data_IF_806688732322
#
_entry.id   IF_806688732322
#
_cell.length_a   1.000
_cell.length_b   1.000
_cell.length_c   1.000
_cell.angle_alpha   90.00
_cell.angle_beta   90.00
_cell.angle_gamma   90.00
#
_symmetry.space_group_name_H-M   'P 1'
#
loop_
_entity.id
_entity.type
_entity.pdbx_description
1 polymer ?
2 polymer ?
3 polymer ?
4 non-polymer ?
5 water ?
#
# COMPACT_ATOMS: atom_id res chain seq x y z
N UNK A 1 -3.14 -5.02 13.24
CA UNK A 1 -3.17 -4.81 11.81
C UNK A 1 -2.26 -3.67 11.36
N UNK A 2 -2.21 -3.46 10.05
CA UNK A 2 -1.31 -2.47 9.43
C UNK A 2 -2.03 -1.18 9.08
N UNK A 3 -1.37 -0.06 9.39
CA UNK A 3 -1.79 1.27 8.95
C UNK A 3 -0.64 2.01 8.28
N UNK A 4 -0.97 3.07 7.53
CA UNK A 4 0.02 3.96 6.95
C UNK A 4 0.10 5.30 7.69
N UNK A 5 1.25 5.97 7.59
CA UNK A 5 1.49 7.18 8.36
C UNK A 5 0.75 8.42 7.88
N UNK A 6 0.16 8.35 6.70
CA UNK A 6 -0.55 9.51 6.14
C UNK A 6 -1.56 9.08 5.06
N UNK A 7 -2.55 9.92 4.80
CA UNK A 7 -3.58 9.58 3.81
C UNK A 7 -3.29 10.17 2.43
N UNK A 8 -2.25 11.00 2.35
CA UNK A 8 -1.71 11.39 1.06
C UNK A 8 -0.23 11.73 1.25
N UNK A 9 0.53 11.65 0.17
CA UNK A 9 1.92 12.07 0.20
C UNK A 9 2.15 13.22 -0.78
N UNK A 10 2.72 14.33 -0.28
CA UNK A 10 3.11 15.41 -1.17
C UNK A 10 4.59 15.27 -1.52
N UNK A 11 4.89 15.07 -2.80
CA UNK A 11 6.27 14.89 -3.21
C UNK A 11 6.82 16.18 -3.81
N UNK A 12 7.70 16.87 -3.08
CA UNK A 12 8.21 18.14 -3.60
C UNK A 12 9.18 17.92 -4.74
N UNK A 13 8.88 18.46 -5.92
CA UNK A 13 9.84 18.44 -7.02
C UNK A 13 11.23 18.86 -6.59
N UNK A 14 12.23 18.06 -6.96
CA UNK A 14 13.62 18.36 -6.61
C UNK A 14 14.16 17.53 -5.46
N UNK A 15 13.27 17.04 -4.60
CA UNK A 15 13.68 16.27 -3.45
C UNK A 15 14.13 14.87 -3.91
N UNK A 16 15.25 14.39 -3.40
CA UNK A 16 15.74 13.07 -3.79
C UNK A 16 14.78 11.95 -3.35
N UNK A 17 14.18 12.07 -2.18
CA UNK A 17 13.20 11.08 -1.72
C UNK A 17 12.13 11.70 -0.83
N UNK A 18 11.02 10.98 -0.68
CA UNK A 18 10.05 11.28 0.36
C UNK A 18 9.87 9.98 1.12
N UNK A 19 9.32 10.02 2.33
CA UNK A 19 9.13 8.79 3.07
C UNK A 19 7.69 8.60 3.55
N UNK A 20 7.34 7.36 3.88
CA UNK A 20 5.99 7.01 4.34
C UNK A 20 6.10 5.92 5.40
N UNK A 21 5.50 6.15 6.57
CA UNK A 21 5.58 5.16 7.64
C UNK A 21 4.56 4.04 7.41
N UNK A 22 4.93 2.82 7.79
CA UNK A 22 4.02 1.68 7.84
C UNK A 22 4.09 1.12 9.25
N UNK A 23 2.95 0.94 9.91
CA UNK A 23 2.98 0.42 11.28
C UNK A 23 2.14 -0.83 11.47
N UNK A 24 2.59 -1.67 12.38
CA UNK A 24 1.83 -2.80 12.87
C UNK A 24 1.71 -2.69 14.39
N UNK A 25 0.52 -2.94 14.94
CA UNK A 25 0.33 -2.76 16.38
C UNK A 25 0.22 -4.06 17.18
N UNK A 26 0.31 -5.19 16.48
CA UNK A 26 0.05 -6.49 17.11
C UNK A 26 1.34 -7.30 17.32
N UNK A 27 1.70 -7.50 18.59
CA UNK A 27 2.93 -8.20 18.94
C UNK A 27 2.99 -9.61 18.36
N UNK A 28 1.83 -10.23 18.22
CA UNK A 28 1.75 -11.63 17.83
C UNK A 28 1.48 -11.84 16.35
N UNK A 29 1.94 -10.91 15.50
CA UNK A 29 1.73 -11.08 14.08
C UNK A 29 2.89 -10.57 13.23
N UNK A 30 3.09 -11.25 12.11
CA UNK A 30 4.06 -10.84 11.11
C UNK A 30 3.32 -10.62 9.81
N UNK A 31 3.62 -9.51 9.14
CA UNK A 31 3.06 -9.19 7.85
C UNK A 31 4.18 -9.13 6.82
N UNK A 32 3.92 -9.59 5.60
CA UNK A 32 4.77 -9.21 4.47
C UNK A 32 4.21 -7.90 3.92
N UNK A 33 5.08 -6.95 3.63
CA UNK A 33 4.66 -5.64 3.13
C UNK A 33 5.21 -5.46 1.73
N UNK A 34 4.30 -5.30 0.78
CA UNK A 34 4.63 -5.19 -0.63
C UNK A 34 4.10 -3.88 -1.20
N UNK A 35 4.99 -3.06 -1.78
CA UNK A 35 4.66 -1.67 -2.07
C UNK A 35 5.08 -1.21 -3.46
N UNK A 36 4.30 -0.31 -4.06
CA UNK A 36 4.53 0.14 -5.43
C UNK A 36 3.69 1.37 -5.77
N UNK A 37 4.07 2.04 -6.86
CA UNK A 37 3.36 3.24 -7.31
C UNK A 37 2.58 2.95 -8.60
N UNK A 38 1.39 3.55 -8.70
CA UNK A 38 0.59 3.51 -9.91
C UNK A 38 0.42 4.93 -10.41
N UNK A 39 0.22 5.08 -11.73
CA UNK A 39 -0.12 6.39 -12.28
C UNK A 39 -1.57 6.72 -11.96
N UNK A 40 -2.07 7.82 -12.51
CA UNK A 40 -3.41 8.29 -12.20
C UNK A 40 -4.47 7.25 -12.55
N UNK A 41 -4.22 6.49 -13.61
CA UNK A 41 -5.14 5.46 -14.08
C UNK A 41 -5.04 4.11 -13.35
N UNK A 42 -4.22 4.05 -12.30
CA UNK A 42 -4.14 2.85 -11.48
C UNK A 42 -3.28 1.75 -12.07
N UNK A 43 -2.42 2.14 -13.02
CA UNK A 43 -1.50 1.22 -13.67
C UNK A 43 -0.12 1.37 -13.06
N UNK A 44 0.62 0.28 -12.87
CA UNK A 44 1.94 0.39 -12.25
C UNK A 44 2.85 1.35 -13.01
N UNK A 45 3.52 2.22 -12.26
CA UNK A 45 4.44 3.19 -12.84
C UNK A 45 5.70 3.16 -11.98
N UNK A 46 6.78 2.62 -12.54
CA UNK A 46 8.02 2.48 -11.81
C UNK A 46 8.85 3.75 -11.73
N UNK A 47 8.33 4.86 -12.26
CA UNK A 47 9.09 6.11 -12.28
C UNK A 47 9.14 6.74 -10.90
N UNK A 48 8.33 6.23 -9.98
CA UNK A 48 8.64 6.42 -8.57
C UNK A 48 9.07 5.07 -8.03
N UNK A 49 10.27 5.03 -7.45
CA UNK A 49 10.79 3.79 -6.88
C UNK A 49 10.44 3.71 -5.41
N UNK A 50 9.78 2.63 -5.03
CA UNK A 50 9.46 2.43 -3.63
C UNK A 50 10.40 1.37 -3.07
N UNK A 51 11.10 1.71 -1.99
CA UNK A 51 12.07 0.78 -1.45
C UNK A 51 12.06 0.83 0.09
N UNK A 52 12.17 -0.34 0.75
CA UNK A 52 12.27 -1.66 0.12
C UNK A 52 10.91 -2.13 -0.36
N UNK A 53 10.89 -2.79 -1.53
CA UNK A 53 9.59 -3.08 -2.16
C UNK A 53 8.94 -4.33 -1.59
N UNK A 54 9.68 -5.11 -0.81
CA UNK A 54 9.15 -6.32 -0.16
C UNK A 54 9.94 -6.67 1.10
N UNK A 55 9.25 -6.72 2.23
CA UNK A 55 9.90 -6.99 3.51
C UNK A 55 8.90 -7.56 4.49
N UNK A 56 9.40 -8.10 5.60
CA UNK A 56 8.51 -8.60 6.63
C UNK A 56 8.66 -7.73 7.86
N UNK A 57 7.55 -7.44 8.53
CA UNK A 57 7.65 -6.79 9.83
C UNK A 57 6.91 -7.59 10.90
N UNK A 58 7.58 -7.78 12.02
CA UNK A 58 7.05 -8.57 13.13
C UNK A 58 6.68 -7.70 14.33
N UNK A 59 5.49 -7.92 14.87
CA UNK A 59 5.11 -7.31 16.14
C UNK A 59 4.83 -5.83 16.10
N UNK A 60 4.77 -5.21 17.28
CA UNK A 60 4.59 -3.76 17.38
C UNK A 60 5.79 -3.06 16.77
N UNK A 61 5.61 -2.48 15.58
CA UNK A 61 6.75 -2.01 14.82
C UNK A 61 6.39 -0.92 13.83
N UNK A 62 7.32 0.01 13.61
CA UNK A 62 7.18 0.97 12.54
C UNK A 62 8.33 0.79 11.55
N UNK A 63 8.00 0.74 10.27
CA UNK A 63 8.95 0.65 9.17
C UNK A 63 8.73 1.82 8.25
N UNK A 64 9.82 2.40 7.77
CA UNK A 64 9.72 3.52 6.85
C UNK A 64 9.97 3.10 5.40
N UNK A 65 9.05 3.49 4.52
CA UNK A 65 9.25 3.32 3.07
C UNK A 65 9.91 4.55 2.48
N UNK A 66 10.86 4.33 1.58
CA UNK A 66 11.42 5.42 0.79
C UNK A 66 10.76 5.48 -0.58
N UNK A 67 10.36 6.68 -0.99
CA UNK A 67 9.81 6.93 -2.32
C UNK A 67 10.80 7.78 -3.11
N UNK A 68 11.41 7.22 -4.16
CA UNK A 68 12.45 7.95 -4.92
C UNK A 68 11.93 8.49 -6.25
N UNK A 69 12.14 9.77 -6.52
CA UNK A 69 11.78 10.37 -7.80
C UNK A 69 12.71 9.93 -8.93
N UNK A 70 12.21 9.05 -9.80
CA UNK A 70 12.93 8.63 -10.98
C UNK A 70 12.22 9.07 -12.28
N UNK A 71 11.50 10.19 -12.21
CA UNK A 71 10.81 10.70 -13.40
C UNK A 71 11.70 11.52 -14.35
N UNK A 72 12.99 11.69 -14.04
CA UNK A 72 13.90 12.42 -14.92
C UNK A 72 13.37 13.79 -15.38
N UNK A 73 12.66 14.47 -14.49
CA UNK A 73 12.16 15.83 -14.75
C UNK A 73 11.22 15.91 -15.96
N UNK A 74 10.42 14.87 -16.16
CA UNK A 74 9.56 14.77 -17.33
C UNK A 74 8.12 15.20 -17.03
N UNK A 75 7.79 15.38 -15.76
CA UNK A 75 6.45 15.83 -15.43
C UNK A 75 6.32 17.34 -15.58
N UNK A 76 5.07 17.85 -15.75
CA UNK A 76 4.88 19.30 -15.86
C UNK A 76 5.45 20.03 -14.64
N UNK A 77 5.89 21.27 -14.84
CA UNK A 77 6.43 22.03 -13.71
C UNK A 77 5.56 23.25 -13.41
N UNK A 78 4.29 23.22 -13.83
CA UNK A 78 3.34 24.28 -13.49
C UNK A 78 2.06 23.76 -12.83
N UNK A 79 1.97 22.45 -12.65
CA UNK A 79 0.81 21.86 -12.00
C UNK A 79 1.18 20.52 -11.41
N UNK A 80 0.40 20.08 -10.42
CA UNK A 80 0.63 18.78 -9.79
C UNK A 80 0.33 17.63 -10.75
N UNK A 81 1.00 16.51 -10.53
CA UNK A 81 0.71 15.24 -11.22
C UNK A 81 0.24 14.26 -10.17
N UNK A 82 -0.77 13.44 -10.52
CA UNK A 82 -1.36 12.49 -9.58
C UNK A 82 -0.81 11.08 -9.77
N UNK A 83 -0.38 10.49 -8.66
CA UNK A 83 0.01 9.07 -8.66
C UNK A 83 -0.66 8.43 -7.46
N UNK A 84 -0.57 7.10 -7.36
CA UNK A 84 -1.13 6.39 -6.23
C UNK A 84 -0.08 5.50 -5.58
N UNK A 85 0.10 5.67 -4.28
CA UNK A 85 0.95 4.79 -3.49
C UNK A 85 0.16 3.57 -3.05
N UNK A 86 0.73 2.38 -3.24
CA UNK A 86 0.07 1.14 -2.86
C UNK A 86 0.90 0.36 -1.85
N UNK A 87 0.29 -0.03 -0.74
CA UNK A 87 0.98 -0.82 0.27
C UNK A 87 0.09 -2.02 0.61
N UNK A 88 0.54 -3.20 0.24
CA UNK A 88 -0.22 -4.42 0.49
C UNK A 88 0.35 -5.12 1.70
N UNK A 89 -0.53 -5.44 2.65
CA UNK A 89 -0.16 -6.12 3.86
C UNK A 89 -0.65 -7.57 3.77
N UNK A 90 0.29 -8.50 3.82
CA UNK A 90 0.00 -9.92 3.67
C UNK A 90 0.28 -10.62 4.99
N UNK A 91 -0.78 -11.15 5.62
CA UNK A 91 -0.63 -11.76 6.94
C UNK A 91 -0.03 -13.15 6.86
N UNK A 92 0.58 -13.62 7.94
CA UNK A 92 0.94 -15.04 8.00
C UNK A 92 -0.35 -15.84 8.25
N UNK A 93 -0.23 -17.14 8.40
CA UNK A 93 -1.37 -17.96 8.82
C UNK A 93 -0.88 -19.03 9.77
N UNK A 94 -1.65 -19.29 10.83
CA UNK A 94 -1.32 -20.36 11.74
C UNK A 94 -1.27 -21.69 10.97
N UNK A 95 -0.24 -22.48 11.22
CA UNK A 95 -0.09 -23.73 10.50
C UNK A 95 -1.24 -24.70 10.79
N UNK A 96 -1.90 -24.53 11.93
CA UNK A 96 -3.05 -25.37 12.24
C UNK A 96 -4.17 -25.15 11.22
N UNK A 97 -4.22 -23.94 10.66
CA UNK A 97 -5.27 -23.61 9.69
C UNK A 97 -5.03 -24.26 8.33
N UNK A 98 -3.86 -24.85 8.15
CA UNK A 98 -3.58 -25.57 6.92
C UNK A 98 -4.41 -26.83 6.79
N UNK A 99 -4.93 -27.33 7.92
CA UNK A 99 -5.79 -28.51 7.91
C UNK A 99 -7.25 -28.12 7.77
N UNK A 100 -7.50 -26.82 7.60
CA UNK A 100 -8.86 -26.28 7.48
C UNK A 100 -9.07 -25.65 6.11
N UNK A 101 -10.30 -25.74 5.59
CA UNK A 101 -10.67 -24.99 4.38
C UNK A 101 -10.75 -23.52 4.71
N UNK A 102 -9.84 -22.73 4.14
CA UNK A 102 -9.67 -21.36 4.56
C UNK A 102 -9.72 -20.35 3.41
N UNK A 103 -10.46 -19.27 3.63
CA UNK A 103 -10.34 -18.06 2.82
C UNK A 103 -9.45 -17.09 3.58
N UNK A 104 -8.31 -16.71 3.00
CA UNK A 104 -7.48 -15.68 3.60
C UNK A 104 -7.46 -14.42 2.74
N UNK A 105 -7.44 -13.27 3.42
CA UNK A 105 -7.42 -11.97 2.77
C UNK A 105 -6.10 -11.23 3.00
N UNK A 106 -5.68 -10.47 2.01
CA UNK A 106 -4.64 -9.44 2.19
C UNK A 106 -5.29 -8.08 1.87
N UNK A 107 -4.67 -6.98 2.29
CA UNK A 107 -5.28 -5.65 2.12
C UNK A 107 -4.30 -4.63 1.56
N UNK A 108 -4.70 -3.99 0.46
CA UNK A 108 -3.87 -2.98 -0.17
C UNK A 108 -4.42 -1.62 0.26
N UNK A 109 -3.60 -0.85 0.96
CA UNK A 109 -4.00 0.52 1.31
C UNK A 109 -3.50 1.44 0.20
N UNK A 110 -4.41 2.26 -0.35
CA UNK A 110 -4.06 3.12 -1.49
C UNK A 110 -4.29 4.57 -1.12
N UNK A 111 -3.25 5.37 -1.30
CA UNK A 111 -3.29 6.81 -1.01
C UNK A 111 -2.69 7.64 -2.15
N UNK A 112 -3.16 8.89 -2.27
CA UNK A 112 -2.67 9.78 -3.31
C UNK A 112 -1.21 10.18 -3.08
N UNK A 113 -0.46 10.16 -4.17
CA UNK A 113 0.88 10.69 -4.23
C UNK A 113 0.89 11.87 -5.17
N UNK A 114 0.98 13.09 -4.64
CA UNK A 114 0.98 14.29 -5.47
C UNK A 114 2.39 14.78 -5.73
N UNK A 115 2.80 14.75 -7.00
CA UNK A 115 4.07 15.34 -7.38
C UNK A 115 3.84 16.84 -7.60
N UNK A 116 4.49 17.63 -6.75
CA UNK A 116 4.22 19.07 -6.66
C UNK A 116 5.44 19.87 -7.08
N UNK A 117 5.34 20.57 -8.22
CA UNK A 117 6.46 21.38 -8.70
C UNK A 117 6.85 22.45 -7.69
N UNK A 118 8.05 22.96 -7.82
CA UNK A 118 8.53 24.05 -6.99
C UNK A 118 7.97 25.39 -7.48
N UNK A 119 7.95 26.36 -6.57
CA UNK A 119 7.64 27.75 -6.89
C UNK A 119 6.23 28.00 -7.43
N UNK A 120 5.24 27.34 -6.83
CA UNK A 120 3.85 27.71 -7.06
C UNK A 120 3.50 28.89 -6.14
N UNK A 121 2.99 29.98 -6.71
CA UNK A 121 2.73 31.19 -5.92
C UNK A 121 1.57 31.03 -4.94
N UNK A 122 0.53 30.31 -5.37
CA UNK A 122 -0.65 30.12 -4.55
C UNK A 122 -0.39 29.17 -3.38
N UNK A 123 -0.53 29.66 -2.14
CA UNK A 123 -0.43 28.75 -0.99
C UNK A 123 -1.46 27.65 -1.11
N UNK A 124 -1.07 26.42 -0.77
CA UNK A 124 -2.00 25.30 -0.85
C UNK A 124 -3.33 25.56 -0.13
N UNK A 125 -3.31 26.26 1.00
CA UNK A 125 -4.55 26.45 1.75
C UNK A 125 -5.39 27.63 1.23
N UNK A 126 -4.93 28.23 0.14
CA UNK A 126 -5.71 29.29 -0.53
C UNK A 126 -6.36 28.80 -1.84
N UNK A 127 -6.18 27.52 -2.14
CA UNK A 127 -6.63 26.93 -3.41
C UNK A 127 -8.12 26.69 -3.42
N UNK A 128 -8.66 26.17 -2.32
CA UNK A 128 -10.07 25.79 -2.23
C UNK A 128 -11.02 26.93 -2.61
N UNK A 129 -10.62 28.15 -2.22
CA UNK A 129 -11.38 29.36 -2.50
C UNK A 129 -11.51 29.63 -4.00
N UNK A 130 -10.57 29.12 -4.80
CA UNK A 130 -10.52 29.50 -6.21
C UNK A 130 -11.48 28.70 -7.06
N UNK A 131 -12.02 27.63 -6.50
CA UNK A 131 -12.95 26.75 -7.24
C UNK A 131 -14.14 27.53 -7.78
N UNK A 132 -14.59 27.13 -8.97
CA UNK A 132 -15.76 27.75 -9.59
C UNK A 132 -16.71 26.67 -10.07
N UNK A 133 -17.99 27.03 -10.24
CA UNK A 133 -19.03 26.07 -10.60
C UNK A 133 -19.86 26.48 -11.81
N UNK A 134 -20.18 25.47 -12.62
CA UNK A 134 -21.02 25.60 -13.79
C UNK A 134 -22.17 24.59 -13.64
N UNK A 135 -23.40 25.05 -13.82
CA UNK A 135 -24.57 24.22 -13.56
C UNK A 135 -25.36 23.94 -14.84
N UNK A 136 -25.65 22.67 -15.10
CA UNK A 136 -26.55 22.32 -16.20
C UNK A 136 -27.82 21.72 -15.62
N UNK A 137 -28.75 21.33 -16.49
CA UNK A 137 -30.06 20.85 -16.07
C UNK A 137 -29.97 19.65 -15.13
N UNK A 138 -28.92 18.85 -15.26
CA UNK A 138 -28.82 17.61 -14.48
C UNK A 138 -27.41 17.29 -13.99
N UNK A 139 -26.50 18.25 -14.07
CA UNK A 139 -25.15 18.01 -13.59
C UNK A 139 -24.52 19.29 -13.05
N UNK A 140 -23.49 19.13 -12.25
CA UNK A 140 -22.75 20.26 -11.73
C UNK A 140 -21.28 20.08 -12.08
N UNK A 141 -20.68 21.09 -12.71
CA UNK A 141 -19.27 20.99 -13.08
C UNK A 141 -18.40 21.84 -12.17
N UNK A 142 -17.33 21.23 -11.64
CA UNK A 142 -16.40 21.92 -10.75
C UNK A 142 -15.19 22.36 -11.56
N UNK A 143 -14.79 23.60 -11.39
CA UNK A 143 -13.77 24.21 -12.22
C UNK A 143 -12.60 24.64 -11.34
N UNK A 144 -11.44 24.07 -11.63
CA UNK A 144 -10.25 24.25 -10.80
C UNK A 144 -9.17 24.99 -11.58
N UNK A 145 -9.03 26.30 -11.34
CA UNK A 145 -7.96 27.01 -12.03
C UNK A 145 -6.60 26.92 -11.32
N UNK A 146 -6.51 26.22 -10.19
CA UNK A 146 -5.28 26.20 -9.40
C UNK A 146 -4.35 25.12 -9.90
N UNK A 147 -3.08 25.14 -9.46
CA UNK A 147 -2.17 24.04 -9.83
C UNK A 147 -2.25 22.82 -8.91
N UNK A 148 -3.20 22.79 -7.98
CA UNK A 148 -3.35 21.64 -7.08
C UNK A 148 -4.58 20.79 -7.42
N UNK A 149 -4.42 19.48 -7.31
CA UNK A 149 -5.60 18.60 -7.23
C UNK A 149 -6.44 19.00 -6.03
N UNK A 150 -7.73 19.24 -6.25
CA UNK A 150 -8.65 19.52 -5.16
C UNK A 150 -9.57 18.33 -4.92
N UNK A 151 -9.57 17.84 -3.69
CA UNK A 151 -10.43 16.76 -3.26
C UNK A 151 -11.64 17.38 -2.58
N UNK A 152 -12.75 17.46 -3.30
CA UNK A 152 -13.91 18.20 -2.84
C UNK A 152 -14.90 17.24 -2.17
N UNK A 153 -15.28 17.57 -0.95
CA UNK A 153 -16.15 16.74 -0.14
C UNK A 153 -17.16 17.63 0.54
N UNK A 154 -18.14 17.01 1.19
CA UNK A 154 -19.33 17.67 1.74
C UNK A 154 -19.88 18.67 0.74
N UNK A 155 -20.01 18.21 -0.50
CA UNK A 155 -20.52 19.04 -1.57
C UNK A 155 -22.04 18.99 -1.54
N UNK A 156 -22.66 20.16 -1.34
CA UNK A 156 -24.10 20.27 -1.22
C UNK A 156 -24.69 21.27 -2.21
N UNK A 157 -25.80 20.89 -2.82
CA UNK A 157 -26.60 21.81 -3.60
C UNK A 157 -27.94 21.95 -2.90
N UNK A 158 -28.15 23.07 -2.23
CA UNK A 158 -29.26 23.19 -1.30
C UNK A 158 -29.00 22.24 -0.14
N UNK A 159 -29.94 21.32 0.09
CA UNK A 159 -29.78 20.33 1.14
C UNK A 159 -29.32 19.00 0.56
N UNK A 160 -29.24 18.95 -0.77
CA UNK A 160 -28.89 17.72 -1.47
C UNK A 160 -27.39 17.47 -1.44
N UNK A 161 -26.97 16.37 -0.83
CA UNK A 161 -25.56 15.99 -0.76
C UNK A 161 -25.09 15.32 -2.06
N UNK A 162 -24.08 15.87 -2.69
CA UNK A 162 -23.59 15.32 -3.93
C UNK A 162 -22.37 14.41 -3.77
N UNK A 163 -21.97 13.83 -4.89
CA UNK A 163 -20.79 12.99 -4.92
C UNK A 163 -19.55 13.83 -4.66
N UNK A 164 -18.57 13.24 -3.96
CA UNK A 164 -17.24 13.86 -3.88
C UNK A 164 -16.65 13.97 -5.28
N UNK A 165 -15.69 14.87 -5.45
CA UNK A 165 -15.07 15.02 -6.74
C UNK A 165 -13.58 15.32 -6.57
N UNK A 166 -12.78 14.75 -7.46
CA UNK A 166 -11.36 15.03 -7.49
C UNK A 166 -11.13 15.93 -8.70
N UNK A 167 -10.84 17.21 -8.47
CA UNK A 167 -10.81 18.13 -9.59
C UNK A 167 -9.37 18.43 -9.94
N UNK A 168 -8.96 18.03 -11.13
CA UNK A 168 -7.56 18.14 -11.55
C UNK A 168 -7.16 19.57 -11.73
N UNK A 169 -5.87 19.86 -11.53
CA UNK A 169 -5.39 21.25 -11.65
C UNK A 169 -5.61 21.78 -13.04
N UNK A 170 -6.05 23.04 -13.13
CA UNK A 170 -6.34 23.70 -14.39
C UNK A 170 -7.28 22.85 -15.25
N UNK A 171 -8.27 22.29 -14.59
CA UNK A 171 -9.20 21.40 -15.25
C UNK A 171 -10.55 21.37 -14.58
N UNK A 172 -11.32 20.34 -14.90
CA UNK A 172 -12.71 20.26 -14.48
C UNK A 172 -13.13 18.83 -14.15
N UNK A 173 -14.16 18.72 -13.31
CA UNK A 173 -14.83 17.44 -13.03
C UNK A 173 -16.33 17.67 -12.91
N UNK A 174 -17.12 16.67 -13.27
CA UNK A 174 -18.57 16.78 -13.23
C UNK A 174 -19.19 15.74 -12.33
N UNK A 175 -20.13 16.17 -11.48
CA UNK A 175 -20.96 15.23 -10.72
C UNK A 175 -22.44 15.34 -11.11
N UNK A 176 -23.23 14.33 -10.74
CA UNK A 176 -24.67 14.34 -10.98
C UNK A 176 -25.40 15.35 -10.09
N UNK A 177 -26.48 15.91 -10.61
CA UNK A 177 -27.23 16.90 -9.86
C UNK A 177 -28.69 16.48 -9.87
N UNK A 178 -29.18 15.95 -8.73
CA UNK A 178 -30.60 15.54 -8.68
C UNK A 178 -31.52 16.71 -9.02
N UNK A 179 -32.67 16.43 -9.63
CA UNK A 179 -33.58 17.46 -10.10
C UNK A 179 -34.15 18.36 -9.00
N UNK A 180 -34.09 17.90 -7.75
CA UNK A 180 -34.61 18.67 -6.64
C UNK A 180 -33.49 19.44 -5.92
N UNK A 181 -32.30 19.40 -6.49
CA UNK A 181 -31.14 20.09 -5.92
C UNK A 181 -31.40 21.59 -5.80
N UNK A 182 -31.14 22.13 -4.62
CA UNK A 182 -31.28 23.55 -4.36
C UNK A 182 -30.24 24.40 -5.05
N UNK A 183 -30.34 25.71 -4.84
CA UNK A 183 -29.52 26.67 -5.58
C UNK A 183 -28.15 26.95 -4.97
N UNK A 184 -28.10 27.25 -3.67
CA UNK A 184 -26.83 27.62 -3.06
C UNK A 184 -25.94 26.42 -2.83
N UNK A 185 -24.74 26.49 -3.36
CA UNK A 185 -23.77 25.42 -3.29
C UNK A 185 -22.80 25.68 -2.14
N UNK A 186 -22.53 24.66 -1.34
CA UNK A 186 -21.48 24.73 -0.32
C UNK A 186 -20.56 23.51 -0.42
N UNK A 187 -19.32 23.66 0.05
CA UNK A 187 -18.36 22.57 -0.10
C UNK A 187 -17.20 22.71 0.91
N UNK A 188 -16.46 21.62 1.09
CA UNK A 188 -15.19 21.63 1.81
C UNK A 188 -14.17 20.89 0.96
N UNK A 189 -12.90 20.84 1.41
CA UNK A 189 -11.89 20.03 0.73
C UNK A 189 -11.06 19.31 1.77
N UNK A 190 -10.33 18.29 1.33
CA UNK A 190 -9.34 17.63 2.19
C UNK A 190 -7.98 18.22 1.87
N UNK A 191 -7.28 18.73 2.89
CA UNK A 191 -6.04 19.46 2.66
C UNK A 191 -4.79 18.56 2.64
N UNK A 192 -3.61 19.16 2.62
CA UNK A 192 -2.35 18.40 2.58
C UNK A 192 -2.17 17.46 3.76
N UNK A 193 -2.83 17.76 4.88
CA UNK A 193 -2.61 16.98 6.09
C UNK A 193 -3.78 16.04 6.36
N UNK A 194 -4.64 15.90 5.35
CA UNK A 194 -5.75 14.97 5.39
C UNK A 194 -6.89 15.45 6.26
N UNK A 195 -6.92 16.76 6.55
CA UNK A 195 -8.03 17.36 7.30
C UNK A 195 -8.93 18.19 6.39
N UNK A 196 -10.12 18.51 6.90
CA UNK A 196 -11.12 19.27 6.17
C UNK A 196 -10.81 20.77 6.24
N UNK A 197 -10.93 21.43 5.10
CA UNK A 197 -10.88 22.88 5.09
C UNK A 197 -12.27 23.42 5.46
N UNK A 198 -12.38 24.72 5.79
CA UNK A 198 -13.70 25.21 6.21
C UNK A 198 -14.80 25.11 5.14
N UNK A 199 -16.04 25.01 5.60
CA UNK A 199 -17.18 25.09 4.70
C UNK A 199 -17.18 26.43 3.96
N UNK A 200 -17.29 26.37 2.63
CA UNK A 200 -17.26 27.53 1.74
C UNK A 200 -18.48 27.61 0.85
N UNK A 201 -18.80 28.83 0.41
CA UNK A 201 -19.88 29.10 -0.53
C UNK A 201 -19.40 28.97 -1.96
N UNK A 202 -20.09 28.15 -2.75
CA UNK A 202 -19.75 27.99 -4.15
C UNK A 202 -20.00 29.26 -4.95
N UNK A 203 -19.00 29.66 -5.74
CA UNK A 203 -19.13 30.82 -6.62
C UNK A 203 -19.27 30.31 -8.04
N UNK A 204 -20.19 30.89 -8.79
CA UNK A 204 -20.44 30.39 -10.13
C UNK A 204 -19.47 30.98 -11.11
N UNK A 205 -19.18 30.22 -12.15
CA UNK A 205 -18.46 30.73 -13.31
C UNK A 205 -19.21 31.92 -13.92
N UNK A 206 -18.45 32.93 -14.35
CA UNK A 206 -19.07 34.13 -14.88
C UNK A 206 -18.51 34.53 -16.25
N UNK A 207 -19.28 35.36 -16.96
CA UNK A 207 -18.87 35.94 -18.24
C UNK A 207 -17.79 37.01 -18.03
N UNK A 208 -17.19 37.46 -19.13
CA UNK A 208 -16.20 38.53 -19.08
C UNK A 208 -16.79 39.78 -18.42
N UNK A 209 -16.01 40.39 -17.52
CA UNK A 209 -16.36 41.67 -16.89
C UNK A 209 -17.66 41.65 -16.10
N UNK A 210 -18.01 40.51 -15.51
CA UNK A 210 -19.37 40.39 -15.01
C UNK A 210 -19.53 39.81 -13.62
N UNK A 211 -20.54 40.32 -12.92
CA UNK A 211 -20.94 39.83 -11.61
C UNK A 211 -21.45 38.39 -11.70
N UNK B 1 -2.85 12.90 8.65
CA UNK B 1 -3.70 11.90 9.27
C UNK B 1 -3.27 10.50 8.86
N UNK B 2 -3.21 9.58 9.81
CA UNK B 2 -2.89 8.20 9.49
C UNK B 2 -4.07 7.54 8.76
N UNK B 3 -3.78 6.54 7.92
CA UNK B 3 -4.87 5.72 7.39
C UNK B 3 -5.44 4.85 8.51
N UNK B 4 -6.61 4.25 8.26
CA UNK B 4 -7.18 3.30 9.24
C UNK B 4 -6.32 2.06 9.39
N UNK B 5 -6.37 1.48 10.58
CA UNK B 5 -5.65 0.25 10.85
C UNK B 5 -6.64 -0.88 10.60
N UNK B 6 -6.24 -1.84 9.76
CA UNK B 6 -7.23 -2.76 9.19
C UNK B 6 -7.14 -4.16 9.82
N UNK B 7 -8.29 -4.67 10.27
CA UNK B 7 -8.36 -6.01 10.85
C UNK B 7 -9.63 -6.71 10.40
N UNK B 8 -9.65 -8.04 10.55
CA UNK B 8 -10.82 -8.84 10.25
C UNK B 8 -11.35 -9.39 11.57
N UNK B 9 -12.28 -10.32 11.50
CA UNK B 9 -12.76 -11.00 12.70
C UNK B 9 -11.66 -11.86 13.29
N UNK B 10 -10.86 -12.48 12.42
CA UNK B 10 -9.71 -13.26 12.85
C UNK B 10 -8.44 -12.45 12.68
N UNK B 11 -7.53 -12.58 13.65
CA UNK B 11 -6.28 -11.83 13.69
C UNK B 11 -5.46 -11.87 12.38
N UNK B 12 -5.58 -12.97 11.65
CA UNK B 12 -4.76 -13.21 10.46
C UNK B 12 -5.57 -13.08 9.19
N UNK B 13 -6.75 -12.48 9.30
CA UNK B 13 -7.63 -12.26 8.17
C UNK B 13 -8.03 -13.54 7.44
N UNK B 14 -8.41 -14.54 8.23
CA UNK B 14 -8.84 -15.83 7.72
C UNK B 14 -10.26 -16.13 8.12
N UNK B 15 -10.88 -16.94 7.29
CA UNK B 15 -12.24 -17.36 7.45
C UNK B 15 -12.27 -18.87 7.24
N UNK B 16 -12.73 -19.63 8.23
CA UNK B 16 -12.92 -21.07 8.06
C UNK B 16 -14.17 -21.38 7.22
N UNK B 17 -13.97 -21.88 6.00
CA UNK B 17 -15.07 -22.11 5.08
C UNK B 17 -15.86 -23.40 5.36
N UNK B 18 -15.34 -24.25 6.24
CA UNK B 18 -16.00 -25.51 6.57
C UNK B 18 -15.72 -26.57 5.53
N UNK B 19 -16.14 -27.80 5.79
CA UNK B 19 -15.84 -28.88 4.84
C UNK B 19 -16.86 -28.92 3.69
N UNK B 20 -16.41 -29.46 2.55
CA UNK B 20 -17.26 -29.61 1.38
C UNK B 20 -18.06 -30.91 1.42
N UNK B 21 -19.37 -30.79 1.31
CA UNK B 21 -20.23 -31.96 1.11
C UNK B 21 -20.89 -31.88 -0.26
N UNK B 22 -20.54 -32.84 -1.12
CA UNK B 22 -21.01 -32.84 -2.50
C UNK B 22 -22.54 -32.86 -2.63
N UNK B 23 -23.22 -33.41 -1.62
CA UNK B 23 -24.67 -33.55 -1.62
C UNK B 23 -25.42 -32.22 -1.47
N UNK B 24 -24.73 -31.19 -1.01
CA UNK B 24 -25.31 -29.87 -0.83
C UNK B 24 -25.66 -29.24 -2.18
N UNK B 25 -24.93 -29.64 -3.22
CA UNK B 25 -25.00 -29.00 -4.52
C UNK B 25 -25.65 -29.86 -5.59
N UNK B 26 -26.81 -29.44 -6.06
CA UNK B 26 -27.55 -30.21 -7.06
C UNK B 26 -27.75 -29.41 -8.36
N UNK B 27 -27.16 -28.23 -8.42
CA UNK B 27 -27.24 -27.40 -9.61
C UNK B 27 -26.10 -26.40 -9.66
N UNK B 28 -25.71 -26.01 -10.87
CA UNK B 28 -24.75 -24.93 -11.02
C UNK B 28 -25.34 -23.69 -10.37
N UNK B 29 -24.55 -22.98 -9.58
CA UNK B 29 -25.02 -21.75 -8.96
C UNK B 29 -25.55 -21.91 -7.54
N UNK B 30 -25.83 -23.14 -7.13
CA UNK B 30 -26.28 -23.34 -5.75
C UNK B 30 -25.14 -23.09 -4.78
N UNK B 31 -25.50 -22.62 -3.58
CA UNK B 31 -24.51 -22.14 -2.62
C UNK B 31 -24.49 -22.99 -1.34
N UNK B 32 -23.39 -22.87 -0.60
CA UNK B 32 -23.28 -23.49 0.72
C UNK B 32 -23.83 -22.54 1.78
N UNK B 33 -23.70 -22.91 3.04
CA UNK B 33 -24.10 -22.05 4.15
C UNK B 33 -23.22 -20.79 4.20
N UNK B 34 -23.82 -19.65 4.57
CA UNK B 34 -23.06 -18.41 4.60
C UNK B 34 -21.97 -18.41 5.69
N UNK B 35 -20.81 -17.87 5.36
CA UNK B 35 -19.74 -17.71 6.32
C UNK B 35 -19.41 -16.22 6.37
N UNK B 36 -19.91 -15.54 7.40
CA UNK B 36 -19.70 -14.08 7.46
C UNK B 36 -18.29 -13.71 7.87
N UNK B 37 -17.85 -12.55 7.40
CA UNK B 37 -16.63 -11.95 7.89
C UNK B 37 -16.78 -10.46 7.81
N UNK B 38 -15.90 -9.73 8.47
CA UNK B 38 -16.08 -8.30 8.63
C UNK B 38 -14.71 -7.67 8.53
N UNK B 39 -14.67 -6.55 7.84
CA UNK B 39 -13.45 -5.76 7.71
C UNK B 39 -13.58 -4.53 8.59
N UNK B 40 -12.68 -4.39 9.56
CA UNK B 40 -12.74 -3.27 10.48
C UNK B 40 -11.72 -2.21 10.15
N UNK B 41 -12.17 -0.96 10.16
CA UNK B 41 -11.33 0.20 9.92
C UNK B 41 -11.15 0.95 11.25
N UNK B 42 -10.03 0.74 11.92
CA UNK B 42 -9.86 1.22 13.30
C UNK B 42 -8.86 2.36 13.41
N UNK B 43 -8.93 3.06 14.54
CA UNK B 43 -7.95 4.09 14.87
C UNK B 43 -7.86 5.18 13.79
N UNK B 44 -9.02 5.65 13.35
CA UNK B 44 -9.02 6.74 12.38
C UNK B 44 -10.27 7.58 12.51
N UNK B 45 -10.15 8.87 12.24
CA UNK B 45 -11.29 9.77 12.30
C UNK B 45 -12.31 9.47 11.22
N UNK B 46 -13.51 10.03 11.38
CA UNK B 46 -14.57 9.83 10.40
C UNK B 46 -14.17 10.46 9.06
N UNK B 47 -13.45 11.59 9.12
CA UNK B 47 -12.91 12.22 7.92
C UNK B 47 -12.12 11.25 7.03
N UNK B 48 -11.39 10.34 7.66
CA UNK B 48 -10.57 9.41 6.92
C UNK B 48 -11.38 8.20 6.44
N UNK B 49 -12.28 7.70 7.28
CA UNK B 49 -12.97 6.45 6.98
C UNK B 49 -14.19 6.64 6.05
N UNK B 50 -14.71 7.86 5.96
CA UNK B 50 -15.89 8.14 5.12
C UNK B 50 -15.55 8.02 3.63
N UNK B 51 -16.46 7.42 2.89
CA UNK B 51 -16.37 7.24 1.44
C UNK B 51 -15.04 6.62 0.95
N UNK B 52 -14.47 5.74 1.78
CA UNK B 52 -13.36 4.92 1.34
C UNK B 52 -13.82 4.08 0.17
N UNK B 53 -12.94 3.88 -0.80
CA UNK B 53 -13.25 3.04 -1.94
C UNK B 53 -12.80 1.63 -1.67
N UNK B 54 -13.71 0.67 -1.82
CA UNK B 54 -13.37 -0.74 -1.59
C UNK B 54 -13.51 -1.55 -2.87
N UNK B 55 -12.48 -2.33 -3.21
CA UNK B 55 -12.50 -3.19 -4.39
C UNK B 55 -11.85 -4.52 -4.08
N UNK B 56 -12.46 -5.60 -4.58
CA UNK B 56 -11.98 -6.96 -4.30
C UNK B 56 -11.26 -7.58 -5.50
N UNK B 57 -10.23 -8.37 -5.19
CA UNK B 57 -9.42 -9.04 -6.20
C UNK B 57 -9.09 -10.45 -5.74
N UNK B 58 -8.62 -11.27 -6.68
CA UNK B 58 -8.20 -12.64 -6.39
C UNK B 58 -8.09 -13.46 -7.67
N UNK B 59 -7.63 -14.71 -7.57
CA UNK B 59 -7.60 -15.57 -8.74
C UNK B 59 -9.01 -16.09 -9.05
N UNK B 60 -9.56 -15.61 -10.16
CA UNK B 60 -10.93 -15.92 -10.54
C UNK B 60 -11.06 -17.35 -11.06
N UNK B 61 -12.24 -17.94 -10.82
CA UNK B 61 -12.54 -19.29 -11.28
C UNK B 61 -12.76 -19.32 -12.79
N UNK B 62 -12.30 -20.39 -13.43
CA UNK B 62 -12.41 -20.53 -14.88
C UNK B 62 -13.81 -20.67 -15.42
N UNK B 63 -14.67 -21.39 -14.70
CA UNK B 63 -16.04 -21.58 -15.15
C UNK B 63 -16.93 -20.40 -14.77
N UNK B 64 -16.60 -19.75 -13.64
CA UNK B 64 -17.34 -18.59 -13.18
C UNK B 64 -16.37 -17.53 -12.65
N UNK B 65 -15.88 -16.65 -13.54
CA UNK B 65 -14.87 -15.64 -13.16
C UNK B 65 -15.39 -14.63 -12.14
N UNK B 66 -16.67 -14.75 -11.76
CA UNK B 66 -17.23 -13.88 -10.73
C UNK B 66 -17.04 -14.45 -9.32
N UNK B 67 -16.41 -15.63 -9.23
CA UNK B 67 -16.10 -16.23 -7.93
C UNK B 67 -14.63 -16.61 -7.83
N UNK B 68 -14.17 -16.80 -6.61
CA UNK B 68 -12.77 -17.14 -6.36
C UNK B 68 -12.48 -18.60 -6.67
N UNK B 69 -11.38 -18.85 -7.36
CA UNK B 69 -10.91 -20.20 -7.61
C UNK B 69 -10.37 -20.86 -6.34
N UNK B 70 -10.55 -22.17 -6.22
CA UNK B 70 -9.90 -22.91 -5.14
C UNK B 70 -8.66 -23.64 -5.68
N UNK B 71 -8.27 -23.30 -6.91
CA UNK B 71 -7.10 -23.89 -7.55
C UNK B 71 -7.31 -25.30 -8.06
N UNK B 72 -6.21 -25.97 -8.39
CA UNK B 72 -6.25 -27.36 -8.82
C UNK B 72 -4.94 -28.06 -8.46
N UNK B 73 -5.04 -29.35 -8.18
CA UNK B 73 -3.95 -30.14 -7.67
C UNK B 73 -4.56 -31.34 -6.99
N UNK B 74 -3.74 -32.33 -6.61
CA UNK B 74 -4.27 -33.55 -5.99
C UNK B 74 -4.94 -33.26 -4.64
N UNK B 75 -6.08 -33.88 -4.40
CA UNK B 75 -6.81 -33.69 -3.15
C UNK B 75 -7.72 -32.48 -3.14
N UNK B 76 -7.57 -31.62 -4.15
CA UNK B 76 -8.35 -30.38 -4.23
C UNK B 76 -9.72 -30.61 -4.85
N UNK B 77 -10.73 -30.04 -4.21
CA UNK B 77 -12.12 -30.10 -4.65
C UNK B 77 -12.32 -29.51 -6.05
N UNK B 78 -13.33 -30.03 -6.76
CA UNK B 78 -13.63 -29.56 -8.10
C UNK B 78 -15.10 -29.13 -8.23
N UNK B 79 -15.33 -28.20 -9.15
CA UNK B 79 -16.65 -27.65 -9.48
C UNK B 79 -17.25 -26.81 -8.35
N UNK B 80 -16.39 -26.18 -7.57
CA UNK B 80 -16.80 -25.17 -6.62
C UNK B 80 -15.84 -24.01 -6.65
N UNK B 81 -16.37 -22.81 -6.42
CA UNK B 81 -15.54 -21.64 -6.21
C UNK B 81 -16.05 -20.95 -4.96
N UNK B 82 -15.42 -19.85 -4.57
CA UNK B 82 -15.89 -19.13 -3.39
C UNK B 82 -16.47 -17.79 -3.81
N UNK B 83 -17.77 -17.61 -3.53
CA UNK B 83 -18.44 -16.36 -3.83
C UNK B 83 -18.45 -15.44 -2.61
N UNK B 84 -18.28 -14.15 -2.87
CA UNK B 84 -18.29 -13.11 -1.84
C UNK B 84 -19.55 -12.26 -2.02
N UNK B 85 -20.19 -11.91 -0.91
CA UNK B 85 -21.42 -11.12 -0.94
C UNK B 85 -21.31 -9.91 -0.01
N UNK B 86 -21.97 -8.81 -0.37
CA UNK B 86 -21.90 -7.60 0.43
C UNK B 86 -23.05 -7.55 1.43
N UNK B 87 -23.20 -6.42 2.13
CA UNK B 87 -24.22 -6.33 3.17
C UNK B 87 -25.61 -6.11 2.59
N UNK B 88 -25.74 -6.15 1.26
CA UNK B 88 -27.04 -6.11 0.63
C UNK B 88 -27.43 -7.50 0.13
N UNK B 89 -26.53 -8.46 0.35
CA UNK B 89 -26.76 -9.82 -0.08
C UNK B 89 -26.38 -10.08 -1.53
N UNK B 90 -25.72 -9.10 -2.14
CA UNK B 90 -25.40 -9.18 -3.56
C UNK B 90 -23.96 -9.60 -3.83
N UNK B 91 -23.76 -10.31 -4.95
CA UNK B 91 -22.45 -10.82 -5.32
C UNK B 91 -21.44 -9.69 -5.59
N UNK B 92 -20.31 -9.74 -4.87
CA UNK B 92 -19.22 -8.76 -5.02
C UNK B 92 -18.39 -9.03 -6.25
N UNK B 93 -18.23 -7.99 -7.11
CA UNK B 93 -17.41 -8.16 -8.30
C UNK B 93 -15.93 -8.28 -7.93
N UNK B 94 -15.18 -9.10 -8.65
CA UNK B 94 -13.76 -9.27 -8.40
C UNK B 94 -12.98 -8.99 -9.68
N UNK B 95 -11.77 -8.50 -9.51
CA UNK B 95 -10.83 -8.28 -10.61
C UNK B 95 -11.38 -7.37 -11.70
N UNK B 96 -12.00 -6.26 -11.30
CA UNK B 96 -12.51 -5.29 -12.25
C UNK B 96 -11.42 -4.29 -12.60
N UNK B 97 -11.42 -3.81 -13.85
CA UNK B 97 -10.44 -2.82 -14.30
C UNK B 97 -10.35 -1.62 -13.36
N UNK B 98 -9.17 -1.01 -13.26
CA UNK B 98 -8.96 0.20 -12.43
C UNK B 98 -9.70 1.41 -12.97
N UNK B 102 -16.20 1.39 -9.54
CA UNK B 102 -15.80 1.69 -8.17
C UNK B 102 -16.96 1.48 -7.19
N UNK B 103 -16.64 1.50 -5.89
CA UNK B 103 -17.64 1.33 -4.84
C UNK B 103 -17.22 2.00 -3.53
N UNK B 104 -18.03 2.94 -3.07
CA UNK B 104 -17.71 3.74 -1.88
C UNK B 104 -18.53 3.34 -0.66
N UNK B 105 -17.84 3.17 0.47
CA UNK B 105 -18.49 2.83 1.73
C UNK B 105 -18.48 4.00 2.71
N UNK B 106 -19.60 4.20 3.40
CA UNK B 106 -19.70 5.28 4.37
C UNK B 106 -20.65 4.92 5.51
N UNK B 107 -20.54 5.66 6.61
CA UNK B 107 -21.49 5.54 7.70
C UNK B 107 -21.13 4.51 8.75
N UNK B 108 -20.14 3.67 8.47
CA UNK B 108 -19.74 2.63 9.41
C UNK B 108 -18.29 2.21 9.21
N UNK B 109 -17.62 1.85 10.31
CA UNK B 109 -16.20 1.46 10.25
C UNK B 109 -16.04 -0.05 10.30
N UNK B 110 -17.16 -0.76 10.15
CA UNK B 110 -17.12 -2.20 9.96
C UNK B 110 -17.78 -2.51 8.62
N UNK B 111 -17.07 -3.22 7.75
CA UNK B 111 -17.63 -3.60 6.47
C UNK B 111 -18.00 -5.07 6.50
N UNK B 112 -19.28 -5.37 6.29
CA UNK B 112 -19.77 -6.72 6.48
C UNK B 112 -19.92 -7.47 5.17
N UNK B 113 -19.40 -8.70 5.15
CA UNK B 113 -19.44 -9.53 3.96
C UNK B 113 -19.81 -10.96 4.30
N UNK B 114 -20.13 -11.74 3.28
CA UNK B 114 -20.37 -13.16 3.46
C UNK B 114 -19.66 -13.94 2.37
N UNK B 115 -19.04 -15.06 2.74
CA UNK B 115 -18.45 -15.96 1.76
C UNK B 115 -19.27 -17.24 1.71
N UNK B 116 -19.46 -17.77 0.49
CA UNK B 116 -20.10 -19.07 0.31
C UNK B 116 -19.37 -19.89 -0.74
N UNK B 117 -19.38 -21.20 -0.57
CA UNK B 117 -19.04 -22.06 -1.70
C UNK B 117 -20.16 -22.02 -2.73
N UNK B 118 -19.79 -21.84 -3.99
CA UNK B 118 -20.78 -21.86 -5.08
C UNK B 118 -20.40 -22.91 -6.12
N UNK B 119 -21.37 -23.77 -6.45
CA UNK B 119 -21.14 -24.81 -7.45
C UNK B 119 -20.96 -24.21 -8.84
N UNK B 120 -19.90 -24.62 -9.53
CA UNK B 120 -19.66 -24.17 -10.90
C UNK B 120 -19.98 -25.29 -11.89
N UNK B 121 -20.31 -26.46 -11.33
CA UNK B 121 -20.75 -27.60 -12.11
C UNK B 121 -21.81 -28.34 -11.32
N UNK B 122 -22.64 -29.12 -12.01
CA UNK B 122 -23.73 -29.85 -11.38
C UNK B 122 -23.20 -30.88 -10.38
N UNK B 123 -22.01 -31.41 -10.65
CA UNK B 123 -21.42 -32.48 -9.85
C UNK B 123 -20.15 -32.05 -9.12
N UNK B 124 -20.32 -31.72 -7.84
CA UNK B 124 -19.22 -31.25 -7.00
C UNK B 124 -18.46 -32.41 -6.38
N UNK B 125 -17.14 -32.31 -6.35
CA UNK B 125 -16.32 -33.30 -5.66
C UNK B 125 -15.64 -32.62 -4.46
N UNK B 126 -15.53 -33.35 -3.36
CA UNK B 126 -15.03 -32.78 -2.12
C UNK B 126 -13.52 -32.78 -2.02
N UNK B 127 -13.01 -32.32 -0.89
CA UNK B 127 -11.59 -32.25 -0.67
C UNK B 127 -11.14 -30.87 -0.22
N UNK B 128 -9.92 -30.50 -0.57
CA UNK B 128 -9.32 -29.24 -0.13
C UNK B 128 -9.87 -28.04 -0.91
N UNK B 129 -10.35 -27.04 -0.18
CA UNK B 129 -10.97 -25.90 -0.82
C UNK B 129 -10.54 -24.55 -0.20
N UNK B 130 -9.27 -24.20 -0.40
CA UNK B 130 -8.78 -22.90 0.05
C UNK B 130 -8.88 -21.82 -1.02
N UNK B 131 -9.06 -20.59 -0.58
CA UNK B 131 -9.09 -19.45 -1.48
C UNK B 131 -8.38 -18.26 -0.88
N UNK B 132 -7.96 -17.37 -1.75
CA UNK B 132 -7.32 -16.13 -1.34
C UNK B 132 -7.92 -14.97 -2.09
N UNK B 133 -8.06 -13.86 -1.40
CA UNK B 133 -8.52 -12.65 -2.04
C UNK B 133 -7.78 -11.47 -1.43
N UNK B 134 -7.77 -10.37 -2.15
CA UNK B 134 -7.31 -9.16 -1.52
C UNK B 134 -8.27 -8.01 -1.85
N UNK B 135 -8.42 -7.10 -0.90
CA UNK B 135 -9.23 -5.92 -1.19
C UNK B 135 -8.35 -4.68 -1.04
N UNK B 136 -8.65 -3.67 -1.83
CA UNK B 136 -7.98 -2.40 -1.70
C UNK B 136 -8.90 -1.40 -1.02
N UNK B 137 -8.32 -0.56 -0.17
CA UNK B 137 -9.01 0.54 0.46
C UNK B 137 -8.36 1.79 -0.11
N UNK B 138 -9.15 2.58 -0.84
CA UNK B 138 -8.62 3.74 -1.54
C UNK B 138 -9.13 4.99 -0.85
N UNK B 139 -8.21 5.75 -0.30
CA UNK B 139 -8.55 6.89 0.55
C UNK B 139 -8.81 8.15 -0.24
N UNK B 140 -9.83 8.89 0.18
CA UNK B 140 -10.07 10.25 -0.30
C UNK B 140 -8.88 11.13 0.04
N UNK C 1 8.96 -20.95 12.36
CA UNK C 1 7.61 -21.48 12.21
C UNK C 1 6.63 -20.38 11.80
N UNK C 2 6.79 -19.87 10.59
CA UNK C 2 5.80 -18.99 9.99
C UNK C 2 5.29 -19.60 8.70
N UNK C 3 4.08 -19.24 8.31
CA UNK C 3 3.59 -19.63 7.00
C UNK C 3 3.00 -18.44 6.27
N UNK C 4 3.48 -18.21 5.06
CA UNK C 4 2.88 -17.24 4.15
C UNK C 4 2.37 -17.95 2.88
N UNK C 5 1.12 -17.72 2.51
CA UNK C 5 0.56 -18.36 1.32
C UNK C 5 1.21 -17.77 0.06
N UNK C 6 1.94 -18.60 -0.70
CA UNK C 6 2.67 -18.18 -1.91
C UNK C 6 1.75 -17.65 -3.02
N UNK C 7 0.45 -17.91 -2.92
CA UNK C 7 -0.48 -17.46 -3.96
C UNK C 7 -0.73 -15.95 -3.82
N UNK C 8 -0.30 -15.37 -2.72
CA UNK C 8 -0.36 -13.90 -2.57
C UNK C 8 0.76 -13.25 -3.36
N UNK C 9 1.80 -14.02 -3.73
CA UNK C 9 2.91 -13.48 -4.51
C UNK C 9 2.95 -14.06 -5.94
N UNK C 10 3.98 -13.69 -6.70
CA UNK C 10 4.09 -14.07 -8.13
C UNK C 10 2.89 -13.61 -8.94
N UNK C 15 8.98 -14.60 -8.32
CA UNK C 15 10.20 -14.75 -7.53
C UNK C 15 9.86 -15.01 -6.05
N UNK C 16 8.96 -15.94 -5.82
CA UNK C 16 8.52 -16.32 -4.48
C UNK C 16 9.54 -17.23 -3.80
N UNK C 17 10.72 -17.34 -4.40
CA UNK C 17 11.80 -18.12 -3.80
C UNK C 17 12.25 -17.48 -2.48
N UNK C 18 11.92 -16.21 -2.29
CA UNK C 18 12.25 -15.47 -1.07
C UNK C 18 11.31 -15.76 0.11
N UNK C 19 10.30 -16.60 -0.11
CA UNK C 19 9.31 -16.85 0.92
C UNK C 19 9.86 -17.64 2.12
N UNK C 20 10.76 -18.58 1.87
CA UNK C 20 11.33 -19.36 2.95
C UNK C 20 12.12 -18.47 3.91
N UNK C 21 12.73 -17.40 3.38
CA UNK C 21 13.47 -16.46 4.23
C UNK C 21 12.56 -15.80 5.24
N UNK C 22 11.41 -15.33 4.79
CA UNK C 22 10.44 -14.71 5.67
C UNK C 22 9.85 -15.72 6.66
N UNK C 23 9.66 -16.95 6.22
CA UNK C 23 9.07 -17.94 7.12
C UNK C 23 10.07 -18.34 8.21
N UNK C 24 11.35 -18.08 7.96
CA UNK C 24 12.41 -18.35 8.95
C UNK C 24 12.83 -17.12 9.75
N UNK C 25 11.96 -16.10 9.74
CA UNK C 25 12.15 -14.93 10.57
C UNK C 25 12.97 -13.78 10.00
N UNK C 26 13.48 -13.92 8.78
CA UNK C 26 14.28 -12.86 8.14
C UNK C 26 13.41 -11.65 7.76
N UNK C 27 13.97 -10.45 7.70
CA UNK C 27 13.15 -9.27 7.39
C UNK C 27 13.19 -8.90 5.91
N UNK C 28 14.35 -9.11 5.31
CA UNK C 28 14.61 -8.54 4.01
C UNK C 28 15.38 -9.51 3.14
N UNK C 29 14.90 -9.70 1.89
CA UNK C 29 15.56 -10.58 0.93
C UNK C 29 16.80 -9.89 0.35
N UNK C 30 17.72 -10.67 -0.24
CA UNK C 30 18.88 -10.08 -0.90
C UNK C 30 18.43 -9.06 -1.94
N UNK C 31 19.23 -8.02 -2.15
CA UNK C 31 18.90 -7.00 -3.13
C UNK C 31 19.74 -5.77 -2.95
N UNK C 32 19.43 -4.74 -3.72
CA UNK C 32 20.12 -3.46 -3.60
C UNK C 32 19.18 -2.43 -3.02
N UNK C 33 19.59 -1.85 -1.89
CA UNK C 33 18.73 -0.98 -1.11
C UNK C 33 19.38 0.37 -0.88
N UNK C 34 18.54 1.41 -0.86
CA UNK C 34 18.98 2.75 -0.55
C UNK C 34 19.09 2.87 0.95
N UNK C 35 20.31 3.07 1.45
CA UNK C 35 20.53 3.10 2.88
C UNK C 35 21.36 4.30 3.33
N UNK C 36 21.11 4.74 4.55
CA UNK C 36 22.04 5.64 5.23
C UNK C 36 23.12 4.79 5.89
N UNK C 37 24.38 5.09 5.58
CA UNK C 37 25.49 4.34 6.13
C UNK C 37 26.13 5.08 7.30
N UNK C 38 26.23 4.40 8.44
CA UNK C 38 26.91 4.95 9.61
C UNK C 38 28.10 4.09 9.99
N UNK C 39 29.20 4.72 10.41
CA UNK C 39 30.39 4.01 10.90
C UNK C 39 30.76 4.60 12.25
N UNK C 40 30.78 3.76 13.28
CA UNK C 40 31.02 4.19 14.66
C UNK C 40 30.16 5.39 15.05
N UNK C 41 28.89 5.32 14.63
CA UNK C 41 27.85 6.32 14.85
C UNK C 41 28.11 7.65 14.13
N UNK C 42 29.07 7.67 13.22
CA UNK C 42 29.23 8.83 12.33
C UNK C 42 28.55 8.61 10.99
N UNK C 43 27.80 9.61 10.52
CA UNK C 43 27.13 9.55 9.23
C UNK C 43 28.17 9.54 8.11
N UNK C 44 28.10 8.54 7.24
CA UNK C 44 29.04 8.43 6.11
C UNK C 44 28.42 8.87 4.78
N UNK C 45 27.27 8.31 4.45
CA UNK C 45 26.72 8.49 3.11
C UNK C 45 25.32 7.91 3.01
N UNK C 46 24.60 8.38 2.00
CA UNK C 46 23.32 7.79 1.63
C UNK C 46 23.41 7.36 0.17
N UNK C 47 23.35 6.06 -0.06
CA UNK C 47 23.46 5.55 -1.41
C UNK C 47 22.96 4.11 -1.50
N UNK C 48 22.91 3.56 -2.71
CA UNK C 48 22.51 2.18 -2.89
C UNK C 48 23.64 1.26 -2.45
N UNK C 49 23.29 0.25 -1.67
CA UNK C 49 24.23 -0.78 -1.24
C UNK C 49 23.65 -2.14 -1.58
N UNK C 50 24.45 -3.02 -2.16
CA UNK C 50 23.98 -4.35 -2.48
C UNK C 50 24.15 -5.28 -1.28
N UNK C 51 23.09 -6.03 -1.00
CA UNK C 51 23.07 -6.96 0.10
C UNK C 51 22.92 -8.36 -0.46
N UNK C 52 23.93 -9.20 -0.24
CA UNK C 52 23.90 -10.56 -0.78
C UNK C 52 23.59 -11.54 0.34
N UNK C 53 23.16 -12.74 -0.01
CA UNK C 53 22.94 -13.75 1.01
C UNK C 53 24.28 -14.03 1.71
N UNK C 54 24.24 -14.25 3.02
CA UNK C 54 25.48 -14.40 3.79
C UNK C 54 25.27 -14.98 5.17
N UNK C 55 26.36 -15.07 5.94
CA UNK C 55 26.39 -15.77 7.22
C UNK C 55 25.84 -14.98 8.41
N UNK C 56 25.30 -13.80 8.14
CA UNK C 56 24.74 -12.97 9.19
C UNK C 56 23.45 -13.56 9.79
N UNK C 57 23.16 -13.18 11.03
CA UNK C 57 21.87 -13.52 11.64
C UNK C 57 20.71 -13.04 10.75
N UNK C 58 20.94 -11.95 10.03
CA UNK C 58 19.94 -11.37 9.14
C UNK C 58 19.78 -12.09 7.80
N UNK C 59 20.68 -13.03 7.53
CA UNK C 59 20.60 -13.79 6.28
C UNK C 59 21.19 -13.06 5.09
N UNK C 60 21.51 -11.79 5.28
CA UNK C 60 22.10 -10.97 4.24
C UNK C 60 23.26 -10.12 4.79
N UNK C 61 24.17 -9.78 3.91
CA UNK C 61 25.37 -9.00 4.27
C UNK C 61 25.64 -7.99 3.19
N UNK C 62 26.09 -6.78 3.58
CA UNK C 62 26.36 -5.75 2.57
C UNK C 62 27.65 -6.01 1.82
N UNK C 63 27.70 -5.63 0.54
CA UNK C 63 28.93 -5.70 -0.22
C UNK C 63 29.67 -4.37 -0.16
N UNK C 64 30.75 -4.38 0.62
CA UNK C 64 31.58 -3.20 0.80
C UNK C 64 32.98 -3.51 0.28
N UNK C 65 33.48 -2.70 -0.65
CA UNK C 65 34.82 -2.94 -1.18
C UNK C 65 35.89 -2.31 -0.31
N UNK C 66 37.14 -2.70 -0.55
CA UNK C 66 38.28 -2.13 0.15
C UNK C 66 38.29 -0.61 0.01
N UNK C 67 38.09 -0.14 -1.22
CA UNK C 67 38.04 1.30 -1.51
C UNK C 67 36.88 2.01 -0.81
N UNK C 68 35.72 1.36 -0.76
CA UNK C 68 34.57 1.96 -0.09
C UNK C 68 34.82 2.09 1.43
N UNK C 69 35.47 1.08 2.01
CA UNK C 69 35.83 1.14 3.44
C UNK C 69 36.91 2.18 3.69
N UNK C 70 37.92 2.21 2.83
CA UNK C 70 38.95 3.25 2.95
C UNK C 70 38.32 4.65 2.83
N UNK C 71 37.26 4.77 2.03
CA UNK C 71 36.60 6.07 1.85
C UNK C 71 35.86 6.49 3.10
N UNK C 72 35.68 5.54 4.02
CA UNK C 72 35.04 5.82 5.30
C UNK C 72 36.04 6.04 6.42
N UNK C 73 37.33 5.98 6.09
CA UNK C 73 38.39 6.25 7.06
C UNK C 73 39.21 5.04 7.48
N UNK C 74 38.85 3.86 6.98
CA UNK C 74 39.60 2.65 7.31
C UNK C 74 41.05 2.75 6.84
N UNK C 75 42.00 2.47 7.75
CA UNK C 75 43.40 2.41 7.40
C UNK C 75 43.68 0.99 6.97
N UNK C 76 43.61 0.75 5.66
CA UNK C 76 43.58 -0.61 5.14
C UNK C 76 44.91 -1.35 5.34
N UNK C 77 46.02 -0.63 5.44
CA UNK C 77 47.30 -1.30 5.71
C UNK C 77 47.30 -1.97 7.09
N UNK C 78 46.45 -1.48 8.00
CA UNK C 78 46.39 -2.00 9.37
C UNK C 78 45.60 -3.30 9.44
N UNK C 79 44.92 -3.67 8.37
CA UNK C 79 44.07 -4.87 8.38
C UNK C 79 44.73 -6.03 7.64
N UNK C 80 45.15 -7.05 8.38
CA UNK C 80 45.88 -8.18 7.80
C UNK C 80 45.09 -8.85 6.67
N UNK C 81 45.76 -9.04 5.54
CA UNK C 81 45.14 -9.72 4.40
C UNK C 81 44.31 -8.85 3.47
N UNK C 82 43.95 -7.65 3.93
CA UNK C 82 43.07 -6.79 3.12
C UNK C 82 43.68 -6.46 1.74
N UNK C 83 45.01 -6.34 1.70
CA UNK C 83 45.72 -6.00 0.48
C UNK C 83 45.68 -7.11 -0.57
N UNK C 84 45.42 -8.33 -0.12
CA UNK C 84 45.35 -9.48 -1.01
C UNK C 84 44.05 -9.49 -1.83
N UNK C 85 42.98 -8.93 -1.29
CA UNK C 85 41.68 -8.90 -1.97
C UNK C 85 41.75 -8.22 -3.33
N UNK C 86 40.80 -8.56 -4.20
CA UNK C 86 40.60 -7.85 -5.46
C UNK C 86 39.82 -6.56 -5.23
N UNK C 87 39.99 -5.58 -6.12
CA UNK C 87 39.28 -4.30 -5.99
C UNK C 87 37.76 -4.42 -5.80
N UNK C 88 37.12 -5.30 -6.54
CA UNK C 88 35.66 -5.39 -6.51
C UNK C 88 35.16 -6.38 -5.45
N UNK C 89 36.08 -7.04 -4.77
CA UNK C 89 35.73 -8.05 -3.76
C UNK C 89 34.91 -7.49 -2.61
N UNK C 90 33.86 -8.22 -2.23
CA UNK C 90 33.10 -7.90 -1.04
C UNK C 90 33.93 -8.26 0.18
N UNK C 91 34.37 -7.24 0.92
CA UNK C 91 35.19 -7.50 2.10
C UNK C 91 34.42 -8.29 3.14
N UNK C 92 34.95 -9.46 3.54
CA UNK C 92 34.31 -10.19 4.64
C UNK C 92 34.55 -9.45 5.97
N UNK C 93 33.81 -8.36 6.16
CA UNK C 93 34.11 -7.38 7.20
C UNK C 93 34.24 -7.95 8.60
N UNK C 94 33.29 -8.77 9.02
CA UNK C 94 33.25 -9.21 10.42
C UNK C 94 34.28 -10.29 10.75
N UNK C 95 34.84 -10.95 9.75
CA UNK C 95 35.92 -11.90 10.02
C UNK C 95 37.30 -11.33 9.72
N UNK C 96 37.39 -10.41 8.77
CA UNK C 96 38.70 -9.89 8.38
C UNK C 96 39.11 -8.74 9.31
N UNK C 97 38.17 -7.86 9.64
CA UNK C 97 38.48 -6.77 10.54
C UNK C 97 38.06 -7.16 11.96
N UNK C 98 39.06 -7.36 12.81
CA UNK C 98 38.86 -7.79 14.18
C UNK C 98 37.78 -6.96 14.90
N UNK C 99 36.76 -7.65 15.41
CA UNK C 99 35.73 -7.07 16.28
C UNK C 99 34.74 -6.18 15.54
N UNK C 100 34.87 -6.09 14.23
CA UNK C 100 33.99 -5.25 13.42
C UNK C 100 32.58 -5.83 13.37
N UNK C 101 31.58 -4.95 13.21
CA UNK C 101 30.19 -5.36 13.09
C UNK C 101 29.47 -4.65 11.95
N UNK C 102 28.47 -5.33 11.41
CA UNK C 102 27.59 -4.73 10.42
C UNK C 102 26.17 -5.18 10.71
N UNK C 103 25.25 -4.23 10.77
CA UNK C 103 23.83 -4.57 10.95
C UNK C 103 22.93 -3.62 10.19
N UNK C 104 21.96 -4.16 9.46
CA UNK C 104 21.03 -3.33 8.71
C UNK C 104 19.74 -3.15 9.51
N UNK C 105 19.48 -1.92 9.92
CA UNK C 105 18.20 -1.58 10.52
C UNK C 105 17.22 -1.44 9.36
N UNK C 106 16.35 -2.45 9.19
CA UNK C 106 15.53 -2.53 8.00
C UNK C 106 14.44 -1.47 8.02
N UNK C 107 13.85 -1.26 9.19
CA UNK C 107 12.80 -0.28 9.35
C UNK C 107 13.24 1.14 9.00
N UNK C 108 14.50 1.46 9.33
CA UNK C 108 15.07 2.78 9.01
C UNK C 108 15.88 2.79 7.72
N UNK C 109 16.11 1.61 7.15
CA UNK C 109 17.00 1.43 6.00
C UNK C 109 18.35 2.08 6.31
N UNK C 110 18.93 1.65 7.42
CA UNK C 110 20.16 2.25 7.92
C UNK C 110 21.19 1.18 8.20
N UNK C 111 22.33 1.27 7.52
CA UNK C 111 23.38 0.29 7.70
C UNK C 111 24.31 0.82 8.77
N UNK C 112 24.35 0.14 9.92
CA UNK C 112 25.22 0.52 11.03
C UNK C 112 26.50 -0.32 11.07
N UNK C 113 27.65 0.32 10.85
CA UNK C 113 28.93 -0.38 10.89
C UNK C 113 29.68 0.01 12.15
N UNK C 114 30.47 -0.92 12.70
CA UNK C 114 31.44 -0.53 13.72
C UNK C 114 32.77 -1.16 13.42
N UNK C 115 33.83 -0.37 13.62
CA UNK C 115 35.21 -0.84 13.40
C UNK C 115 36.05 -0.24 14.52
N UNK C 116 36.84 -1.06 15.21
CA UNK C 116 37.67 -0.53 16.31
C UNK C 116 38.63 0.57 15.85
N UNK C 117 38.94 1.50 16.75
CA UNK C 117 39.81 2.63 16.42
C UNK C 117 41.20 2.22 15.97
N UNK C 118 41.64 1.04 16.43
CA UNK C 118 42.95 0.50 16.06
C UNK C 118 43.15 0.43 14.54
N UNK C 119 42.04 0.30 13.81
CA UNK C 119 42.08 0.13 12.36
C UNK C 119 41.70 1.39 11.59
N UNK C 120 41.32 2.44 12.32
CA UNK C 120 40.90 3.68 11.71
C UNK C 120 42.09 4.63 11.59
N UNK C 121 41.87 5.73 10.88
CA UNK C 121 42.94 6.68 10.60
C UNK C 121 43.09 7.64 11.77
N UNK C 122 44.25 7.59 12.42
CA UNK C 122 44.46 8.35 13.64
C UNK C 122 45.85 8.94 13.74
N UNK C 123 46.08 9.70 14.81
CA UNK C 123 47.35 10.34 15.12
C UNK C 123 47.78 11.29 13.99
#
# INVERSE_FOLDING_TARGET
GVALGATRVIYPAGQKQEQLAVTNNDENSTYLIQSWVENADGVKDGRFIVTPPLFAMKGKKENTLRILDATNNQLPQDRESLFWMNVKAIPSMDKSKLTENTLQLAIISRIKLYYRPAKLALPPDQAAEKLRFRRSANSLTLINPTPYYLTVTELNAGTRVLENALVPPMGESTVKLPSDAGSNITYRTINDYGALTPKMTGVMEHHHHHH
AETCRIEAGDKQMTVNMGQISSNRFHAVGEDSAPVPFVIHLRECSTVVSERVGVAFHGVADGKNPDVLSVGEGPGIATNIGVALFDDEGNLVPINRPPANWKRLYSGSTSLHFIAKYRATGRRVTGGIANAQAWFSLTYQ
DLYFNPRFLADDPQAVADLSRFENGQELPPGTYRVDIYLNNGYMATRDVTFNTGDSEQGIVPCLTRAQLASMGLNTASVAGMNLLADDACVPLTTMVQDATAHLDVGQQRLNLTIPQAFMSNRAR
#
